data_IF_841732254225
#
_entry.id   IF_841732254225
#
_cell.length_a   1.000
_cell.length_b   1.000
_cell.length_c   1.000
_cell.angle_alpha   90.00
_cell.angle_beta   90.00
_cell.angle_gamma   90.00
#
_symmetry.space_group_name_H-M   'P 1'
#
loop_
_entity.id
_entity.type
_entity.pdbx_description
1 polymer ?
#
# COMPACT_ATOMS: atom_id res chain seq x y z
N UNK A 1 -18.28 13.74 21.58
CA UNK A 1 -18.36 14.64 20.71
C UNK A 1 -16.84 14.64 19.78
N UNK A 2 -16.42 13.66 19.12
CA UNK A 2 -15.19 13.62 18.27
C UNK A 2 -14.60 14.71 17.84
N UNK A 3 -13.69 15.85 18.32
CA UNK A 3 -13.43 16.87 17.53
C UNK A 3 -13.25 16.51 16.25
N UNK A 4 -13.54 17.28 15.57
CA UNK A 4 -13.01 16.86 13.93
C UNK A 4 -11.75 17.47 13.89
N UNK A 5 -10.71 16.45 13.31
CA UNK A 5 -9.04 16.66 13.30
C UNK A 5 -9.66 18.13 12.44
N UNK A 6 -9.09 19.09 13.04
CA UNK A 6 -8.63 20.50 12.55
C UNK A 6 -7.68 20.71 11.38
N UNK A 7 -7.91 19.38 10.36
CA UNK A 7 -6.64 19.71 9.17
C UNK A 7 -6.78 21.09 8.71
N UNK A 8 -7.56 21.66 8.61
CA UNK A 8 -7.91 23.16 8.20
C UNK A 8 -6.72 24.18 8.56
N UNK A 9 -6.39 23.92 9.51
CA UNK A 9 -4.93 24.88 10.05
C UNK A 9 -3.62 24.44 9.79
N UNK A 10 -3.53 23.20 9.41
CA UNK A 10 -2.54 22.53 9.17
C UNK A 10 -1.87 23.25 7.92
N UNK A 11 -0.71 23.90 8.08
CA UNK A 11 -0.15 24.78 6.81
C UNK A 11 0.57 23.70 5.76
N UNK A 12 0.95 23.83 4.92
CA UNK A 12 1.27 22.84 3.64
C UNK A 12 2.62 22.69 3.18
N UNK A 13 2.91 21.43 3.18
CA UNK A 13 4.68 21.58 2.93
C UNK A 13 4.99 22.02 1.75
N UNK A 14 6.32 22.73 1.80
CA UNK A 14 6.84 23.09 0.32
C UNK A 14 6.70 22.41 -0.87
N UNK A 15 6.74 21.04 -1.07
CA UNK A 15 5.95 20.62 -2.39
C UNK A 15 4.61 20.68 -2.34
N UNK A 16 3.76 20.44 -1.70
CA UNK A 16 2.52 20.59 -1.64
C UNK A 16 2.32 22.17 -2.28
N UNK A 17 3.03 23.20 -1.62
CA UNK A 17 2.84 24.88 -2.14
C UNK A 17 3.28 24.67 -3.75
N UNK A 18 4.20 24.19 -4.06
CA UNK A 18 4.99 23.79 -5.55
C UNK A 18 3.87 23.43 -6.86
N UNK A 19 3.16 21.78 -6.18
CA UNK A 19 2.00 21.37 -6.64
C UNK A 19 1.30 22.39 -6.87
N UNK A 20 0.13 23.10 -5.97
CA UNK A 20 -0.84 23.63 -6.42
C UNK A 20 -0.43 25.32 -6.98
N UNK A 21 0.93 25.58 -7.28
CA UNK A 21 0.74 26.59 -8.25
C UNK A 21 0.74 26.58 -9.35
N UNK A 22 1.81 24.51 -9.59
CA UNK A 22 1.78 24.36 -10.60
C UNK A 22 -0.01 23.90 -11.41
N UNK A 23 -0.98 23.49 -10.37
CA UNK A 23 -2.36 23.09 -10.50
C UNK A 23 -3.25 24.57 -11.12
N UNK A 24 -2.92 25.68 -10.36
CA UNK A 24 -3.58 26.81 -10.63
C UNK A 24 -3.28 27.34 -11.95
N UNK A 25 -1.47 27.88 -11.89
CA UNK A 25 -1.32 27.90 -13.08
C UNK A 25 -1.72 27.33 -14.78
N UNK A 26 -1.98 26.07 -14.77
CA UNK A 26 -1.95 25.01 -15.87
C UNK A 26 -3.28 24.66 -16.14
N UNK A 27 -4.44 25.84 -14.77
CA UNK A 27 -6.07 26.31 -14.91
C UNK A 27 -6.78 27.41 -14.78
N UNK A 28 -6.30 28.34 -15.42
CA UNK A 28 -6.57 29.98 -15.98
C UNK A 28 -8.19 30.11 -14.66
N UNK A 29 -8.70 29.31 -15.38
CA UNK A 29 -10.64 29.44 -14.50
C UNK A 29 -10.77 28.57 -13.46
N UNK A 30 -9.94 27.49 -12.92
CA UNK A 30 -9.63 27.41 -11.14
C UNK A 30 -9.26 28.44 -10.57
N UNK A 31 -8.06 28.87 -11.22
CA UNK A 31 -7.24 30.01 -10.26
C UNK A 31 -8.30 30.96 -10.15
N UNK A 32 -8.89 31.35 -11.26
CA UNK A 32 -9.91 32.45 -10.87
C UNK A 32 -10.68 32.59 -9.93
N UNK A 33 -11.80 31.07 -9.93
CA UNK A 33 -12.52 30.67 -8.75
C UNK A 33 -11.78 30.85 -7.49
N UNK A 34 -10.83 29.80 -7.35
CA UNK A 34 -10.23 29.96 -6.01
C UNK A 34 -9.59 31.16 -5.54
N UNK A 35 -9.18 32.16 -6.21
CA UNK A 35 -8.64 33.55 -5.73
C UNK A 35 -9.77 34.15 -5.42
N UNK A 36 -11.30 34.82 -6.31
CA UNK A 36 -12.24 35.17 -5.99
C UNK A 36 -13.36 34.85 -5.01
N UNK A 37 -13.62 33.82 -4.69
CA UNK A 37 -14.43 33.13 -3.88
C UNK A 37 -13.86 33.48 -2.62
N UNK A 38 -15.08 33.93 -1.65
CA UNK A 38 -14.62 34.31 -0.66
C UNK A 38 -14.72 33.01 0.66
N UNK A 39 -15.05 32.14 0.47
CA UNK A 39 -15.49 31.24 1.60
C UNK A 39 -15.47 30.11 0.18
N UNK A 40 -15.33 28.52 1.11
CA UNK A 40 -15.07 27.42 0.79
C UNK A 40 -16.46 27.25 -0.22
N UNK A 41 -17.97 27.85 0.54
CA UNK A 41 -19.03 27.56 -0.32
C UNK A 41 -18.75 28.18 -2.16
N UNK A 42 -18.54 29.29 -1.90
CA UNK A 42 -18.69 30.05 -3.04
C UNK A 42 -17.68 29.54 -3.93
N UNK A 43 -16.58 28.95 -3.51
CA UNK A 43 -15.46 28.36 -4.24
C UNK A 43 -16.16 26.81 -4.84
N UNK A 44 -16.54 26.35 -4.28
CA UNK A 44 -17.66 24.69 -4.86
C UNK A 44 -18.67 25.05 -5.72
N UNK A 45 -19.62 26.22 -5.24
CA UNK A 45 -20.48 26.82 -6.19
C UNK A 45 -19.90 26.76 -7.75
N UNK A 46 -18.71 27.80 -8.01
CA UNK A 46 -18.08 28.26 -8.81
C UNK A 46 -17.57 27.38 -9.19
N UNK A 47 -16.60 26.26 -9.21
CA UNK A 47 -16.38 24.83 -9.67
C UNK A 47 -17.20 24.33 -10.26
N UNK A 48 -18.51 23.51 -9.20
CA UNK A 48 -19.70 22.89 -10.17
C UNK A 48 -19.81 23.74 -11.21
N UNK A 49 -20.27 25.28 -10.95
CA UNK A 49 -21.11 26.26 -12.75
C UNK A 49 -20.59 25.97 -13.43
N UNK A 50 -19.13 26.21 -13.55
CA UNK A 50 -17.89 25.57 -14.54
C UNK A 50 -18.08 24.26 -15.50
N UNK A 51 -17.59 23.32 -14.06
CA UNK A 51 -17.68 22.23 -14.58
C UNK A 51 -19.04 21.35 -15.14
N UNK A 52 -20.23 21.97 -14.96
CA UNK A 52 -21.24 21.59 -15.53
C UNK A 52 -21.58 22.32 -16.84
N UNK A 53 -21.27 23.51 -17.17
CA UNK A 53 -21.21 24.63 -18.60
C UNK A 53 -20.28 23.41 -19.59
N UNK A 54 -19.27 22.90 -18.82
CA UNK A 54 -18.32 21.82 -19.59
C UNK A 54 -19.44 21.00 -20.48
N UNK A 55 -19.81 20.46 -19.32
CA UNK A 55 -20.89 18.88 -19.60
C UNK A 55 -21.98 19.03 -20.37
N UNK A 56 -22.61 20.40 -20.32
CA UNK A 56 -23.91 20.96 -21.30
C UNK A 56 -23.28 20.90 -22.47
N UNK A 57 -21.94 21.07 -22.69
CA UNK A 57 -21.19 20.68 -24.33
C UNK A 57 -21.20 19.36 -24.96
N UNK A 58 -21.56 18.39 -23.82
CA UNK A 58 -21.90 16.94 -23.87
C UNK A 58 -22.84 16.34 -23.88
N UNK A 59 -24.43 16.08 -24.47
CA UNK A 59 -25.28 16.03 -23.89
C UNK A 59 -25.71 14.61 -23.42
N UNK A 60 -24.73 13.24 -23.88
CA UNK A 60 -24.34 12.36 -23.95
C UNK A 60 -24.10 12.23 -22.34
N UNK A 61 -22.70 12.74 -22.26
CA UNK A 61 -22.14 12.75 -20.79
C UNK A 61 -23.11 13.37 -19.75
N UNK A 62 -23.87 14.06 -20.08
CA UNK A 62 -24.36 15.31 -19.16
C UNK A 62 -25.76 14.21 -18.66
N UNK A 63 -26.63 13.52 -19.82
CA UNK A 63 -27.28 12.46 -19.17
C UNK A 63 -27.08 11.57 -18.84
N UNK A 64 -25.99 10.66 -19.01
CA UNK A 64 -25.16 9.53 -17.92
C UNK A 64 -25.04 10.12 -16.72
N UNK A 65 -24.62 11.80 -16.29
CA UNK A 65 -24.48 12.33 -14.99
C UNK A 65 -25.74 12.28 -14.40
N UNK A 66 -26.72 12.17 -15.23
CA UNK A 66 -28.39 13.17 -14.38
C UNK A 66 -29.36 11.79 -14.03
N UNK A 67 -28.97 10.72 -14.53
CA UNK A 67 -29.32 9.18 -15.02
C UNK A 67 -28.54 8.22 -14.61
N UNK A 68 -27.56 8.25 -14.58
CA UNK A 68 -26.50 7.04 -14.88
C UNK A 68 -26.79 5.58 -15.44
N UNK A 69 -27.07 4.40 -15.14
CA UNK A 69 -27.05 3.73 -15.92
C UNK A 69 -28.50 3.47 -16.19
N UNK A 70 -29.67 4.45 -16.09
CA UNK A 70 -30.99 4.26 -16.67
C UNK A 70 -30.96 5.43 -18.17
N UNK A 71 -29.72 6.05 -17.81
CA UNK A 71 -29.73 6.84 -19.24
C UNK A 71 -30.09 6.36 -20.53
N UNK A 72 -29.55 4.73 -20.51
CA UNK A 72 -29.11 4.19 -21.82
C UNK A 72 -27.71 4.35 -22.62
N UNK A 73 -26.76 5.33 -21.68
CA UNK A 73 -25.72 5.58 -22.08
C UNK A 73 -24.48 4.74 -21.40
N UNK A 74 -23.64 4.21 -22.50
CA UNK A 74 -22.46 3.14 -21.43
C UNK A 74 -21.20 4.23 -21.04
N UNK A 75 -20.81 3.96 -19.96
CA UNK A 75 -20.29 4.78 -19.64
C UNK A 75 -18.30 4.79 -20.41
N UNK A 76 -18.17 3.30 -20.91
CA UNK A 76 -17.43 3.67 -21.51
C UNK A 76 -17.50 4.45 -23.26
N UNK A 77 -18.21 4.61 -23.79
CA UNK A 77 -19.07 5.40 -24.36
C UNK A 77 -18.59 6.99 -24.47
N UNK A 78 -18.66 7.45 -23.36
CA UNK A 78 -17.62 8.85 -23.30
C UNK A 78 -16.36 9.15 -23.18
N UNK A 79 -15.92 10.40 -23.81
CA UNK A 79 -14.66 10.93 -23.80
C UNK A 79 -14.01 11.22 -22.44
N UNK A 80 -12.53 11.04 -22.84
CA UNK A 80 -11.77 10.65 -21.39
C UNK A 80 -11.96 11.73 -20.27
N UNK A 81 -12.22 13.04 -21.33
CA UNK A 81 -12.24 14.78 -20.42
C UNK A 81 -13.80 14.61 -19.88
N UNK A 82 -14.55 13.62 -20.16
CA UNK A 82 -16.17 13.69 -19.56
C UNK A 82 -16.08 12.68 -18.25
N UNK A 83 -15.10 11.70 -18.00
CA UNK A 83 -14.96 11.10 -16.46
C UNK A 83 -14.39 11.86 -15.86
N UNK A 84 -13.50 13.13 -15.85
CA UNK A 84 -13.20 14.28 -15.31
C UNK A 84 -13.83 15.30 -14.80
N UNK A 85 -14.60 15.33 -15.83
CA UNK A 85 -15.98 16.47 -15.30
C UNK A 85 -16.56 15.57 -14.12
N UNK A 86 -16.89 14.38 -14.81
CA UNK A 86 -18.37 13.82 -13.95
C UNK A 86 -18.01 13.23 -12.47
N UNK A 87 -16.57 13.15 -11.95
CA UNK A 87 -15.18 12.89 -11.09
C UNK A 87 -15.26 14.12 -10.08
N UNK A 88 -15.36 15.38 -10.87
CA UNK A 88 -15.21 16.77 -9.87
C UNK A 88 -16.91 17.03 -9.50
N UNK A 89 -17.48 16.52 -10.49
CA UNK A 89 -19.05 17.06 -10.08
C UNK A 89 -19.38 16.07 -8.69
N UNK A 90 -18.64 14.95 -8.42
CA UNK A 90 -18.57 13.72 -8.06
C UNK A 90 -18.48 13.96 -6.54
N UNK A 91 -17.12 14.73 -6.43
CA UNK A 91 -16.13 15.30 -5.48
C UNK A 91 -17.28 16.52 -4.89
N UNK A 92 -17.94 16.94 -5.30
CA UNK A 92 -18.51 18.17 -5.70
C UNK A 92 -20.02 18.10 -4.39
N UNK A 93 -20.57 17.14 -5.24
CA UNK A 93 -21.81 16.49 -4.55
C UNK A 93 -21.98 15.48 -3.19
N UNK A 94 -20.46 14.95 -3.13
CA UNK A 94 -20.59 14.25 -1.64
C UNK A 94 -19.51 15.10 -1.12
N UNK A 95 -19.38 16.49 -1.00
CA UNK A 95 -18.33 17.07 -0.11
C UNK A 95 -19.07 17.57 1.24
N UNK A 96 -17.90 17.31 2.04
CA UNK A 96 -18.77 17.79 3.73
C UNK A 96 -19.20 16.52 4.15
N UNK A 97 -19.36 15.30 3.14
CA UNK A 97 -19.51 13.81 4.18
C UNK A 97 -18.43 14.07 5.19
N UNK A 98 -18.99 12.89 5.98
CA UNK A 98 -18.11 12.61 7.07
C UNK A 98 -18.21 11.24 7.70
N UNK A 99 -16.61 10.44 7.73
CA UNK A 99 -16.58 9.23 7.73
C UNK A 99 -15.81 8.88 9.11
N UNK A 100 -15.98 8.23 9.98
CA UNK A 100 -15.29 7.45 10.88
C UNK A 100 -14.02 6.86 10.18
N UNK A 101 -12.46 7.57 10.23
CA UNK A 101 -11.37 6.64 9.63
C UNK A 101 -10.95 6.13 10.90
N UNK A 102 -10.63 4.38 10.86
CA UNK A 102 -9.98 4.13 11.33
C UNK A 102 -8.75 4.16 11.42
N UNK A 103 -7.69 4.37 10.40
CA UNK A 103 -6.45 5.07 10.49
C UNK A 103 -6.03 6.40 11.01
N UNK A 104 -7.33 6.77 11.42
CA UNK A 104 -7.15 8.40 12.56
C UNK A 104 -7.44 7.61 13.83
N UNK A 105 -7.49 6.67 14.00
CA UNK A 105 -7.90 6.06 15.42
C UNK A 105 -9.28 6.37 15.89
N UNK A 106 -10.27 5.99 15.02
CA UNK A 106 -11.60 6.17 14.73
C UNK A 106 -12.27 8.26 14.82
N UNK A 107 -11.03 8.64 14.61
CA UNK A 107 -11.62 10.35 14.00
C UNK A 107 -12.09 10.61 12.64
N UNK A 108 -13.23 11.25 13.51
CA UNK A 108 -13.86 12.44 11.72
C UNK A 108 -13.23 13.07 10.61
N UNK A 109 -13.23 12.07 9.63
CA UNK A 109 -12.73 12.43 8.63
C UNK A 109 -13.84 13.31 8.09
N UNK A 110 -13.61 14.74 7.51
CA UNK A 110 -14.38 15.41 6.33
C UNK A 110 -13.63 15.09 4.80
N UNK A 111 -14.38 14.92 3.68
CA UNK A 111 -14.23 14.34 2.74
C UNK A 111 -14.60 16.23 2.00
N UNK A 112 -13.70 16.79 1.42
CA UNK A 112 -14.00 18.10 0.83
C UNK A 112 -12.90 18.61 -0.76
N UNK A 113 -12.67 18.14 -1.32
CA UNK A 113 -11.35 18.37 -2.46
C UNK A 113 -11.22 19.50 -2.49
N UNK A 114 -12.38 20.10 -2.97
CA UNK A 114 -12.59 21.69 -3.15
C UNK A 114 -12.05 22.68 -2.35
N UNK A 115 -12.79 22.43 -0.88
CA UNK A 115 -12.22 23.34 0.15
C UNK A 115 -10.82 23.38 0.33
N UNK A 116 -9.97 21.62 0.35
CA UNK A 116 -8.71 21.43 0.47
C UNK A 116 -7.66 22.59 -0.86
N UNK A 117 -8.36 22.71 -1.87
CA UNK A 117 -7.88 23.69 -2.90
C UNK A 117 -7.84 25.02 -2.99
N UNK A 118 -9.36 25.78 -1.80
CA UNK A 118 -9.46 27.09 -1.46
C UNK A 118 -8.55 27.12 -0.60
N UNK A 119 -8.61 26.55 0.48
CA UNK A 119 -7.78 26.98 1.64
C UNK A 119 -6.11 27.10 1.72
N UNK A 120 -5.51 26.35 0.45
CA UNK A 120 -4.67 25.91 -0.24
C UNK A 120 -4.01 27.44 -0.60
N UNK A 121 -5.15 27.75 -1.49
CA UNK A 121 -4.56 29.30 -1.98
C UNK A 121 -4.55 30.80 -1.62
N UNK A 122 -5.76 30.71 -0.55
CA UNK A 122 -5.87 31.66 0.08
C UNK A 122 -5.34 31.78 1.72
N UNK A 123 -4.91 30.38 2.22
CA UNK A 123 -4.13 30.67 3.69
C UNK A 123 -3.13 29.93 3.61
N UNK A 124 -2.94 29.12 2.70
CA UNK A 124 -1.42 27.82 2.78
C UNK A 124 -1.98 26.59 3.64
N UNK A 125 -2.86 26.64 3.92
CA UNK A 125 -2.99 25.46 5.00
C UNK A 125 -4.27 24.37 4.61
N UNK A 126 -4.96 23.94 5.28
CA UNK A 126 -5.66 22.60 4.61
C UNK A 126 -5.08 21.21 4.94
N UNK A 127 -3.67 21.01 5.07
CA UNK A 127 -3.16 19.87 5.55
C UNK A 127 -2.95 18.76 4.50
N UNK A 128 -3.41 19.43 3.59
CA UNK A 128 -3.36 18.96 1.79
C UNK A 128 -1.87 18.20 1.58
N UNK A 129 -1.94 16.98 1.88
CA UNK A 129 -0.47 16.17 1.07
C UNK A 129 0.16 16.24 -0.43
N UNK A 130 1.39 16.26 -0.85
CA UNK A 130 1.90 16.05 -2.11
C UNK A 130 1.27 15.45 -3.55
N UNK A 131 0.66 14.15 -2.85
CA UNK A 131 -0.19 13.00 -3.74
C UNK A 131 -1.68 13.57 -3.95
N UNK A 132 -1.94 14.23 -3.01
CA UNK A 132 -3.45 14.80 -3.42
C UNK A 132 -3.96 15.83 -4.63
N UNK A 133 -2.86 16.83 -4.43
CA UNK A 133 -2.16 18.27 -5.75
C UNK A 133 -1.52 17.25 -6.65
N UNK A 134 -1.13 15.76 -7.07
CA UNK A 134 -0.69 15.45 -8.28
C UNK A 134 -1.93 15.03 -8.85
N UNK A 135 -2.57 14.20 -7.87
CA UNK A 135 -3.96 13.62 -8.34
C UNK A 135 -4.90 15.02 -9.26
N UNK A 136 -5.22 15.70 -8.00
CA UNK A 136 -6.16 16.98 -8.78
C UNK A 136 -5.03 17.64 -9.91
N UNK A 137 -3.77 17.90 -10.00
CA UNK A 137 -2.95 18.16 -11.54
C UNK A 137 -3.86 17.34 -12.48
N UNK A 138 -3.63 15.52 -12.48
CA UNK A 138 -3.81 14.55 -13.05
C UNK A 138 -5.40 15.07 -13.70
N UNK A 139 -6.08 14.62 -12.70
CA UNK A 139 -7.58 15.17 -12.68
C UNK A 139 -8.09 16.15 -13.75
N UNK A 140 -7.40 17.28 -13.59
CA UNK A 140 -7.49 18.80 -14.22
C UNK A 140 -7.04 18.80 -15.71
N UNK A 141 -5.73 18.02 -16.02
CA UNK A 141 -5.10 17.90 -17.49
C UNK A 141 -5.91 17.03 -18.09
N UNK A 142 -6.78 15.27 -17.69
CA UNK A 142 -7.61 14.66 -17.96
C UNK A 142 -9.00 15.71 -18.26
N UNK A 143 -9.27 16.13 -17.61
CA UNK A 143 -10.80 18.00 -18.07
C UNK A 143 -10.31 18.22 -19.09
N UNK A 144 -8.97 18.86 -19.50
CA UNK A 144 -8.47 19.76 -20.56
C UNK A 144 -8.59 18.96 -21.76
N UNK A 145 -8.82 17.51 -21.61
CA UNK A 145 -8.36 16.64 -22.99
C UNK A 145 -6.68 16.54 -23.28
N UNK A 146 -6.08 17.14 -22.62
CA UNK A 146 -4.44 16.93 -22.62
C UNK A 146 -3.78 15.42 -22.31
N UNK A 147 -4.66 14.75 -21.70
CA UNK A 147 -4.23 13.23 -20.93
C UNK A 147 -5.24 12.67 -22.21
N UNK A 148 -4.23 11.70 -22.69
CA UNK A 148 -5.04 10.48 -23.64
C UNK A 148 -5.01 8.76 -22.38
N UNK A 149 -6.06 8.34 -22.47
CA UNK A 149 -6.20 6.95 -22.20
C UNK A 149 -5.32 5.48 -23.07
N UNK A 150 -4.18 5.74 -22.74
CA UNK A 150 -3.59 4.36 -23.35
C UNK A 150 -4.32 3.16 -22.39
N UNK A 151 -4.67 1.81 -23.07
CA UNK A 151 -4.89 0.90 -22.86
C UNK A 151 -3.46 -0.08 -22.97
N UNK A 152 -2.49 -0.26 -22.75
CA UNK A 152 -1.23 -1.38 -23.05
C UNK A 152 -1.88 -2.93 -23.74
N UNK A 153 -1.63 -2.93 -24.94
CA UNK A 153 -1.86 -3.89 -25.38
C UNK A 153 -0.95 -5.00 -24.81
N UNK A 154 -1.14 -6.38 -25.18
CA UNK A 154 -0.89 -7.97 -24.38
C UNK A 154 0.48 -7.69 -24.63
N UNK A 155 1.25 -7.44 -25.93
CA UNK A 155 2.69 -7.47 -26.12
C UNK A 155 3.47 -6.79 -25.54
N UNK A 156 2.79 -4.95 -25.55
CA UNK A 156 3.75 -4.03 -24.48
C UNK A 156 3.50 -4.70 -22.94
N UNK A 157 2.97 -5.33 -22.54
CA UNK A 157 2.63 -5.82 -21.10
C UNK A 157 3.83 -6.97 -20.69
N UNK A 158 3.89 -7.94 -21.98
CA UNK A 158 4.89 -8.52 -22.05
C UNK A 158 6.27 -7.92 -22.07
N UNK A 159 6.43 -7.00 -22.91
CA UNK A 159 7.85 -6.30 -23.25
C UNK A 159 8.11 -5.63 -21.43
N UNK A 160 7.25 -5.42 -21.09
CA UNK A 160 7.45 -4.92 -19.43
C UNK A 160 7.94 -5.86 -18.61
N UNK A 161 7.11 -7.02 -18.59
CA UNK A 161 7.71 -8.55 -17.66
C UNK A 161 8.49 -8.39 -17.99
N UNK A 162 9.67 -8.68 -19.21
CA UNK A 162 10.61 -9.03 -19.58
C UNK A 162 11.89 -8.50 -18.96
N UNK A 163 11.41 -7.46 -18.64
CA UNK A 163 12.46 -6.23 -18.80
C UNK A 163 13.24 -6.67 -16.99
N UNK A 164 12.28 -7.50 -16.20
CA UNK A 164 12.96 -7.80 -14.76
C UNK A 164 12.61 -9.27 -15.03
N UNK A 165 13.97 -9.58 -14.75
CA UNK A 165 13.80 -11.15 -14.07
C UNK A 165 13.34 -11.71 -13.10
N UNK A 166 12.15 -12.75 -13.96
CA UNK A 166 11.04 -13.78 -12.94
C UNK A 166 12.28 -14.49 -11.80
N UNK A 167 10.83 -14.67 -10.64
CA UNK A 167 11.82 -15.71 -9.50
C UNK A 167 12.12 -17.05 -10.23
N UNK A 168 11.77 -17.71 -11.61
CA UNK A 168 12.17 -18.75 -11.94
C UNK A 168 13.46 -18.78 -13.05
N UNK A 169 14.07 -17.49 -13.38
CA UNK A 169 15.02 -17.29 -13.86
C UNK A 169 16.43 -17.98 -13.57
N UNK A 170 17.00 -18.97 -13.84
CA UNK A 170 17.82 -19.86 -13.44
C UNK A 170 18.95 -19.49 -12.69
N UNK A 171 19.51 -17.98 -12.98
CA UNK A 171 20.20 -17.45 -11.80
C UNK A 171 19.89 -17.06 -10.66
N UNK A 172 18.45 -16.32 -10.92
CA UNK A 172 17.74 -16.34 -9.43
C UNK A 172 17.62 -17.54 -8.69
N UNK A 173 16.83 -18.65 -9.41
CA UNK A 173 17.17 -20.14 -8.50
C UNK A 173 18.46 -20.53 -8.17
N UNK A 174 19.76 -20.24 -8.69
CA UNK A 174 20.87 -20.53 -7.78
C UNK A 174 21.32 -19.77 -6.91
N UNK A 175 21.09 -18.41 -6.99
CA UNK A 175 21.00 -17.81 -5.20
C UNK A 175 20.32 -17.89 -4.52
N UNK A 176 18.96 -18.24 -4.69
CA UNK A 176 17.58 -19.37 -3.68
C UNK A 176 18.37 -20.53 -3.38
N UNK A 177 19.37 -21.23 -4.11
CA UNK A 177 19.45 -22.34 -3.76
C UNK A 177 21.17 -21.71 -2.68
N UNK A 178 21.88 -21.21 -3.21
CA UNK A 178 22.99 -20.68 -2.50
C UNK A 178 22.14 -20.24 -0.45
N UNK A 179 21.31 -19.38 -0.64
CA UNK A 179 20.66 -18.97 0.39
C UNK A 179 20.15 -19.91 0.80
N UNK A 180 19.49 -20.92 0.71
CA UNK A 180 19.01 -22.58 1.77
C UNK A 180 20.37 -22.79 2.26
N UNK A 181 21.19 -23.28 0.94
CA UNK A 181 22.23 -23.96 1.64
C UNK A 181 22.99 -23.35 2.48
N UNK A 182 23.42 -21.88 2.94
CA UNK A 182 23.29 -21.17 4.06
C UNK A 182 23.04 -21.45 5.12
N UNK A 183 21.64 -21.15 5.23
CA UNK A 183 20.57 -21.04 6.33
C UNK A 183 20.56 -23.01 6.81
N UNK A 184 20.56 -23.78 6.02
CA UNK A 184 20.84 -25.39 6.48
C UNK A 184 22.38 -25.11 6.96
N UNK A 185 23.31 -24.94 6.57
CA UNK A 185 24.59 -24.92 7.41
C UNK A 185 24.70 -24.26 9.01
N UNK A 186 24.16 -23.15 8.98
CA UNK A 186 23.63 -22.48 10.17
C UNK A 186 23.06 -23.24 11.35
N UNK A 187 21.99 -23.92 10.65
CA UNK A 187 20.87 -24.88 11.75
C UNK A 187 21.53 -25.98 11.60
N UNK A 188 22.64 -26.50 10.81
CA UNK A 188 23.76 -27.36 11.31
C UNK A 188 24.73 -26.89 12.79
N UNK A 189 25.20 -25.90 12.61
CA UNK A 189 25.91 -25.40 13.63
C UNK A 189 25.02 -25.37 14.97
N UNK A 190 23.63 -24.42 14.81
CA UNK A 190 23.11 -24.38 16.16
C UNK A 190 22.52 -25.25 16.52
N UNK A 191 22.21 -27.05 16.07
CA UNK A 191 21.66 -27.99 16.66
C UNK A 191 23.04 -28.55 17.50
N UNK A 192 23.83 -28.79 16.71
CA UNK A 192 25.20 -29.24 17.03
C UNK A 192 25.54 -28.30 18.46
N UNK A 193 25.60 -27.74 18.51
CA UNK A 193 26.25 -26.48 19.64
C UNK A 193 24.99 -26.63 20.72
N UNK A 194 23.40 -27.20 20.10
CA UNK A 194 22.48 -27.44 21.49
C UNK A 194 21.98 -26.09 21.77
N UNK A 195 21.98 -24.64 20.82
CA UNK A 195 21.06 -23.36 20.22
C UNK A 195 19.72 -24.07 20.30
N UNK A 196 20.00 -25.03 19.35
CA UNK A 196 18.16 -25.61 18.73
C UNK A 196 18.14 -26.70 19.03
N UNK A 197 17.04 -27.16 20.11
CA UNK A 197 17.05 -28.32 20.75
C UNK A 197 15.52 -29.12 19.91
N UNK A 198 15.24 -29.48 19.24
CA UNK A 198 13.74 -29.78 18.34
C UNK A 198 13.47 -31.82 18.73
N UNK A 199 12.64 -32.16 19.53
CA UNK A 199 12.41 -33.84 19.65
C UNK A 199 12.09 -34.19 18.07
N UNK A 200 12.16 -33.97 17.29
CA UNK A 200 12.01 -34.63 15.81
C UNK A 200 13.02 -34.26 14.80
N UNK A 201 13.88 -32.61 14.54
CA UNK A 201 14.79 -32.79 14.26
C UNK A 201 16.15 -32.45 14.52
N UNK A 202 16.94 -33.03 14.98
CA UNK A 202 17.73 -33.80 15.78
C UNK A 202 18.65 -34.71 15.31
N UNK A 203 19.59 -34.38 15.47
CA UNK A 203 20.88 -35.51 14.69
C UNK A 203 20.98 -36.71 15.87
N UNK A 204 21.38 -37.62 15.03
CA UNK A 204 21.49 -39.10 16.09
C UNK A 204 22.92 -39.25 16.45
N UNK A 205 23.70 -39.35 16.70
CA UNK A 205 25.11 -39.28 17.41
C UNK A 205 26.33 -38.65 16.34
N UNK A 206 27.50 -38.75 16.41
CA UNK A 206 28.28 -38.33 15.97
C UNK A 206 28.16 -39.23 14.64
N UNK A 207 27.72 -37.74 13.61
CA UNK A 207 27.32 -37.56 12.05
C UNK A 207 28.43 -36.84 11.60
N UNK A 208 28.61 -37.18 10.11
CA UNK A 208 29.61 -36.70 9.28
C UNK A 208 28.78 -35.00 8.98
N UNK A 209 29.87 -34.07 8.59
CA UNK A 209 28.88 -32.77 8.38
C UNK A 209 27.95 -32.98 6.75
N UNK A 210 28.35 -33.79 5.76
CA UNK A 210 27.96 -34.21 4.90
C UNK A 210 26.30 -34.91 4.92
N UNK A 211 26.66 -36.05 6.08
CA UNK A 211 24.87 -36.45 6.66
C UNK A 211 24.23 -36.12 6.93
N UNK A 212 24.89 -34.66 7.88
CA UNK A 212 23.91 -34.17 8.36
C UNK A 212 22.69 -33.01 7.25
N UNK A 213 24.08 -32.48 6.57
CA UNK A 213 23.58 -31.30 5.56
C UNK A 213 22.65 -32.78 4.55
N UNK A 214 22.32 -33.54 4.12
CA UNK A 214 21.56 -34.11 3.29
C UNK A 214 20.21 -34.79 4.28
N UNK A 215 20.87 -35.12 5.59
CA UNK A 215 19.55 -35.02 6.79
C UNK A 215 18.64 -33.61 6.50
N UNK A 216 19.21 -32.51 6.71
CA UNK A 216 18.09 -31.32 6.36
C UNK A 216 17.74 -31.39 5.41
N UNK A 217 17.98 -31.49 4.06
CA UNK A 217 17.43 -31.70 2.66
C UNK A 217 16.24 -32.33 3.00
N UNK A 218 16.18 -34.06 3.21
CA UNK A 218 15.08 -34.09 3.78
C UNK A 218 14.06 -33.53 4.73
N UNK A 219 14.78 -32.89 5.69
CA UNK A 219 13.42 -32.26 6.47
C UNK A 219 12.94 -30.72 5.99
N UNK A 220 13.52 -30.14 5.06
CA UNK A 220 13.55 -28.91 4.43
C UNK A 220 12.27 -29.17 3.35
N UNK A 221 12.21 -30.44 2.82
CA UNK A 221 11.06 -31.10 1.99
C UNK A 221 9.37 -31.05 3.22
N UNK A 222 9.27 -31.28 4.23
CA UNK A 222 8.19 -31.24 5.17
C UNK A 222 8.03 -29.81 5.70
N UNK A 223 6.72 -29.79 5.61
CA UNK A 223 5.89 -28.17 6.24
C UNK A 223 6.09 -28.03 7.46
N UNK A 224 6.18 -28.87 8.71
CA UNK A 224 6.68 -29.18 9.98
C UNK A 224 7.48 -28.59 10.44
N UNK A 225 8.78 -28.76 9.45
CA UNK A 225 10.36 -28.68 9.28
C UNK A 225 10.10 -26.69 9.72
N UNK A 226 9.60 -26.56 8.68
CA UNK A 226 9.73 -24.95 8.44
C UNK A 226 8.86 -24.15 9.76
N UNK A 227 7.98 -25.02 10.02
CA UNK A 227 7.13 -24.06 11.10
C UNK A 227 7.83 -24.17 12.49
N UNK A 228 8.52 -25.52 12.81
CA UNK A 228 9.32 -25.80 14.23
C UNK A 228 10.58 -25.02 14.03
N UNK A 229 11.09 -24.33 12.99
CA UNK A 229 12.58 -23.77 12.90
C UNK A 229 12.03 -22.20 12.30
N UNK A 230 11.07 -21.73 12.19
CA UNK A 230 10.23 -20.93 12.29
C UNK A 230 11.68 -19.75 12.91
N UNK A 231 11.86 -18.60 12.18
CA UNK A 231 12.84 -17.58 13.40
C UNK A 231 11.50 -16.55 13.97
N UNK A 232 12.39 -16.27 15.22
CA UNK A 232 11.35 -15.62 16.31
C UNK A 232 12.45 -14.24 16.91
N UNK A 233 13.58 -14.28 16.19
CA UNK A 233 14.08 -13.26 16.94
C UNK A 233 14.96 -12.08 15.78
N UNK A 234 15.41 -10.78 15.75
CA UNK A 234 15.98 -10.26 14.89
C UNK A 234 17.40 -10.33 14.74
N UNK A 235 17.76 -11.10 15.79
CA UNK A 235 19.47 -11.57 15.44
C UNK A 235 19.15 -13.42 15.14
N UNK A 236 18.69 -13.97 14.87
CA UNK A 236 18.33 -15.11 14.12
C UNK A 236 18.05 -15.04 12.71
N UNK A 237 17.17 -14.03 12.85
CA UNK A 237 16.80 -13.90 11.23
C UNK A 237 18.06 -12.50 10.64
N UNK A 238 19.16 -11.85 11.44
CA UNK A 238 20.27 -11.49 10.58
C UNK A 238 21.28 -12.50 10.24
N UNK A 239 21.50 -13.40 11.17
CA UNK A 239 22.29 -14.11 10.92
C UNK A 239 22.11 -15.25 9.74
N UNK A 240 20.60 -15.43 9.94
CA UNK A 240 20.38 -16.32 8.72
C UNK A 240 20.35 -15.86 7.57
N UNK A 241 20.23 -14.50 7.45
CA UNK A 241 20.68 -13.72 6.27
C UNK A 241 22.21 -13.32 5.99
N UNK A 242 22.63 -13.91 6.78
CA UNK A 242 24.50 -13.56 6.36
C UNK A 242 24.87 -12.57 7.02
N UNK A 243 24.25 -11.78 7.80
CA UNK A 243 24.39 -9.98 8.61
C UNK A 243 24.35 -9.40 7.63
N UNK A 244 23.43 -9.50 6.44
CA UNK A 244 23.26 -8.31 4.95
C UNK A 244 22.00 -7.24 5.65
N UNK A 245 21.16 -7.39 6.90
CA UNK A 245 20.33 -5.98 6.70
C UNK A 245 21.54 -5.45 7.24
N UNK A 246 21.45 -4.07 6.93
CA UNK A 246 21.62 -2.84 7.58
C UNK A 246 21.44 -2.07 8.83
N UNK A 247 22.14 -1.43 9.65
CA UNK A 247 21.66 -0.92 10.85
C UNK A 247 20.21 -0.41 10.99
N UNK A 248 19.65 0.12 10.24
CA UNK A 248 18.81 1.05 10.08
C UNK A 248 17.49 0.00 10.30
N UNK A 249 17.55 -1.16 9.58
CA UNK A 249 17.05 -2.00 9.97
C UNK A 249 16.72 -2.88 10.93
N UNK A 250 18.13 -3.35 11.15
CA UNK A 250 18.01 -4.10 12.09
C UNK A 250 17.69 -3.05 13.87
N UNK A 251 17.77 -1.61 13.35
CA UNK A 251 17.16 -1.02 14.94
C UNK A 251 15.09 -1.21 14.68
N UNK A 252 14.82 -1.79 13.24
CA UNK A 252 13.63 -0.98 13.08
C UNK A 252 13.04 -3.09 13.65
N UNK A 253 14.13 -3.90 13.28
CA UNK A 253 13.65 -5.14 13.63
C UNK A 253 13.70 -5.11 15.47
N UNK A 254 14.33 -4.62 16.38
CA UNK A 254 14.48 -4.53 17.70
C UNK A 254 13.00 -3.79 18.05
N UNK A 255 12.89 -2.54 17.59
CA UNK A 255 11.56 -2.16 18.15
C UNK A 255 10.33 -2.66 17.96
N UNK A 256 10.42 -3.19 17.03
CA UNK A 256 8.96 -4.32 16.61
C UNK A 256 9.02 -5.54 17.46
N UNK A 257 10.13 -6.14 17.71
CA UNK A 257 10.24 -6.75 19.15
C UNK A 257 9.79 -5.93 20.09
N UNK A 258 10.68 -4.58 20.99
CA UNK A 258 10.29 -4.68 22.23
C UNK A 258 8.38 -4.05 22.06
N UNK A 259 8.09 -3.76 21.28
CA UNK A 259 6.49 -3.52 21.52
C UNK A 259 5.98 -4.45 21.17
N UNK A 260 6.16 -5.43 21.03
CA UNK A 260 5.79 -6.99 21.09
C UNK A 260 5.36 -7.69 19.53
N UNK A 261 5.68 -7.06 18.15
CA UNK A 261 5.49 -7.79 17.15
C UNK A 261 5.66 -8.92 17.19
N UNK A 262 5.32 -10.16 16.82
CA UNK A 262 5.37 -11.44 17.35
C UNK A 262 6.53 -11.68 15.62
N UNK A 263 7.58 -12.20 16.04
CA UNK A 263 8.46 -12.88 14.85
C UNK A 263 8.06 -14.43 14.64
N UNK A 264 7.70 -14.45 13.49
CA UNK A 264 7.25 -16.21 13.13
C UNK A 264 7.68 -16.10 11.37
N UNK A 265 8.71 -16.11 10.85
CA UNK A 265 9.30 -16.57 9.30
C UNK A 265 10.25 -17.55 9.42
N UNK A 266 9.18 -18.42 7.82
CA UNK A 266 9.26 -19.41 7.48
C UNK A 266 11.13 -19.54 6.70
N UNK A 267 11.92 -20.84 7.27
CA UNK A 267 13.34 -20.77 6.09
C UNK A 267 13.04 -21.03 5.04
N UNK A 268 11.80 -21.07 4.69
CA UNK A 268 11.78 -21.60 2.74
C UNK A 268 11.55 -19.81 2.50
N UNK A 269 10.56 -19.19 3.32
CA UNK A 269 10.93 -17.63 2.77
C UNK A 269 11.86 -17.04 2.62
N UNK A 270 12.53 -17.37 4.03
CA UNK A 270 14.05 -16.48 4.37
C UNK A 270 15.00 -16.79 3.10
N UNK A 271 14.64 -17.82 2.12
CA UNK A 271 15.61 -18.38 1.35
C UNK A 271 15.44 -18.06 0.20
N UNK A 272 14.01 -17.22 -0.32
CA UNK A 272 14.01 -16.27 -1.48
C UNK A 272 14.78 -14.99 -1.01
N UNK A 273 15.03 -14.33 -0.14
CA UNK A 273 15.78 -12.73 -0.02
C UNK A 273 17.01 -12.93 -0.51
N UNK A 274 17.43 -11.89 -1.33
CA UNK A 274 18.45 -11.82 -1.33
C UNK A 274 19.48 -10.98 -0.52
N UNK A 275 20.29 -12.19 -0.56
CA UNK A 275 21.80 -11.21 0.56
C UNK A 275 22.60 -10.56 0.38
N UNK A 276 23.10 -10.87 -1.34
CA UNK A 276 24.06 -10.16 -2.19
C UNK A 276 23.51 -10.23 -3.12
N UNK A 277 23.02 -8.52 -3.57
CA UNK A 277 21.85 -8.49 -4.75
C UNK A 277 23.13 -7.83 -5.97
N UNK A 278 22.84 -9.24 -6.84
CA UNK A 278 23.95 -8.69 -8.01
C UNK A 278 23.00 -7.50 -8.98
N UNK A 279 23.94 -7.33 -9.91
CA UNK A 279 22.95 -5.83 -10.18
C UNK A 279 21.61 -6.17 -11.25
N UNK A 280 21.80 -7.29 -12.02
CA UNK A 280 20.81 -7.70 -13.19
C UNK A 280 19.54 -8.18 -11.73
N UNK A 281 19.33 -8.19 -10.58
CA UNK A 281 18.30 -8.88 -10.00
C UNK A 281 17.77 -7.58 -8.61
N UNK A 282 18.19 -6.38 -8.91
CA UNK A 282 18.14 -5.44 -7.98
C UNK A 282 16.79 -5.02 -7.38
N UNK A 283 16.18 -4.68 -6.73
CA UNK A 283 14.82 -4.86 -6.01
C UNK A 283 13.99 -6.09 -6.63
N UNK A 284 14.38 -7.21 -6.91
CA UNK A 284 13.76 -8.16 -7.56
C UNK A 284 13.18 -9.60 -6.30
N UNK A 285 13.25 -9.06 -4.88
CA UNK A 285 12.80 -9.48 -3.92
C UNK A 285 12.20 -8.89 -2.88
N UNK A 286 12.17 -7.47 -3.27
CA UNK A 286 11.46 -6.15 -2.38
C UNK A 286 10.28 -6.53 -2.34
N UNK A 287 9.12 -7.31 -3.03
CA UNK A 287 8.24 -7.11 -2.72
C UNK A 287 8.03 -8.54 -1.65
N UNK A 288 8.89 -9.50 -1.73
CA UNK A 288 8.72 -10.53 -0.18
C UNK A 288 9.71 -9.87 0.86
N UNK A 289 10.67 -9.11 0.20
CA UNK A 289 11.14 -8.84 1.50
C UNK A 289 10.18 -7.69 2.56
N UNK A 290 9.37 -7.02 2.00
CA UNK A 290 8.50 -5.80 2.90
C UNK A 290 7.26 -6.61 3.72
N UNK A 291 6.94 -8.19 3.18
CA UNK A 291 6.52 -8.87 4.06
C UNK A 291 6.63 -9.32 5.45
N UNK A 292 8.65 -9.55 4.92
CA UNK A 292 9.12 -10.48 6.21
C UNK A 292 9.36 -9.07 7.40
N UNK A 293 10.11 -7.73 6.74
CA UNK A 293 10.94 -7.00 7.31
C UNK A 293 9.78 -5.91 7.94
N UNK A 294 9.44 -5.38 8.89
CA UNK A 294 8.47 -4.71 9.14
C UNK A 294 8.87 -3.04 8.88
N UNK A 295 7.85 -2.17 8.63
CA UNK A 295 7.92 -0.81 8.31
C UNK A 295 7.60 0.13 9.88
N UNK A 296 8.13 0.98 9.57
CA UNK A 296 8.40 2.02 11.17
C UNK A 296 6.77 2.44 11.73
N UNK A 297 5.71 2.24 10.03
CA UNK A 297 4.86 3.02 10.36
C UNK A 297 3.76 1.12 10.90
N UNK A 298 4.30 0.79 10.69
CA UNK A 298 3.79 -0.62 10.96
C UNK A 298 3.42 -0.65 12.67
N UNK A 299 5.16 -0.48 12.93
CA UNK A 299 5.32 -0.14 14.77
C UNK A 299 4.73 0.59 15.38
N UNK A 300 4.99 1.67 14.80
CA UNK A 300 3.53 2.86 15.54
C UNK A 300 2.64 2.74 15.91
N UNK A 301 2.08 1.92 14.63
CA UNK A 301 0.23 1.51 14.95
C UNK A 301 0.09 0.32 15.40
N UNK A 302 1.15 -0.43 15.69
CA UNK A 302 1.27 -1.88 16.15
C UNK A 302 -0.21 -1.66 17.85
N UNK A 303 -0.96 -2.31 17.83
CA UNK A 303 -1.94 -2.19 18.28
C UNK A 303 -2.82 -1.54 19.05
N UNK A 304 -2.98 -0.41 17.97
CA UNK A 304 -3.78 0.42 18.02
C UNK A 304 -4.55 -0.32 16.10
N UNK A 305 -3.70 -0.80 15.17
CA UNK A 305 -4.96 -0.88 14.46
C UNK A 305 -6.06 -1.89 14.26
N UNK A 306 -6.83 -0.94 13.38
CA UNK A 306 -8.19 -1.56 13.34
C UNK A 306 -8.60 -2.03 12.23
N UNK A 307 -9.86 -2.76 11.76
CA UNK A 307 -10.15 -3.19 10.53
C UNK A 307 -10.10 -2.04 10.10
N UNK A 308 -9.31 -2.24 8.60
CA UNK A 308 -8.60 -1.33 7.55
C UNK A 308 -9.99 -0.60 6.82
N UNK A 309 -10.62 -1.23 6.91
CA UNK A 309 -12.31 -1.33 5.72
C UNK A 309 -13.54 -1.50 6.51
N UNK A 310 -13.86 -0.98 6.29
CA UNK A 310 -15.78 -1.12 6.84
C UNK A 310 -16.18 -2.89 6.74
N UNK A 311 -15.91 -2.84 6.08
CA UNK A 311 -16.24 -5.06 5.78
C UNK A 311 -15.18 -5.90 6.42
N UNK A 312 -14.11 -5.31 7.11
CA UNK A 312 -13.15 -5.78 8.16
C UNK A 312 -13.67 -6.03 9.36
N UNK A 313 -14.85 -5.09 9.85
CA UNK A 313 -15.41 -5.28 11.14
C UNK A 313 -16.81 -6.25 11.07
N UNK A 314 -16.03 -7.28 12.14
CA UNK A 314 -17.35 -8.19 12.01
C UNK A 314 -18.25 -8.21 13.32
N UNK A 315 -19.17 -8.79 13.89
CA UNK A 315 -19.75 -9.17 14.51
C UNK A 315 -20.21 -10.48 14.65
N UNK A 316 -20.30 -11.12 16.10
CA UNK A 316 -20.70 -12.39 16.03
C UNK A 316 -22.33 -12.89 15.32
N UNK A 317 -22.61 -13.25 14.58
CA UNK A 317 -23.82 -13.06 14.55
C UNK A 317 -24.61 -12.76 13.21
N UNK A 318 -23.74 -11.31 12.68
CA UNK A 318 -24.26 -10.25 12.04
C UNK A 318 -22.95 -10.20 10.75
N UNK A 319 -24.01 -10.34 9.44
CA UNK A 319 -23.25 -9.98 7.85
C UNK A 319 -21.91 -8.67 8.17
N UNK A 320 -21.09 -8.34 7.72
CA UNK A 320 -20.14 -7.75 7.77
C UNK A 320 -21.05 -6.83 6.46
N UNK A 321 -20.51 -5.60 6.20
CA UNK A 321 -20.51 -4.95 5.31
C UNK A 321 -20.22 -5.26 3.76
N UNK A 322 -19.06 -6.64 3.46
CA UNK A 322 -18.71 -7.22 2.77
C UNK A 322 -19.97 -8.45 2.47
N UNK A 323 -20.80 -8.71 3.59
CA UNK A 323 -22.02 -9.82 4.03
C UNK A 323 -21.41 -11.21 4.24
N UNK A 324 -20.22 -11.39 4.93
CA UNK A 324 -19.44 -12.47 5.66
C UNK A 324 -20.24 -12.27 6.77
N UNK A 325 -20.14 -13.48 7.20
CA UNK A 325 -21.30 -13.70 8.14
C UNK A 325 -19.78 -14.85 9.29
N UNK A 326 -19.61 -14.25 10.28
CA UNK A 326 -19.08 -15.04 11.38
C UNK A 326 -19.65 -16.16 12.30
N UNK A 327 -19.93 -17.17 12.10
CA UNK A 327 -20.20 -18.46 12.82
C UNK A 327 -20.27 -17.76 14.40
N UNK A 328 -21.16 -17.62 15.22
CA UNK A 328 -21.41 -17.45 16.39
C UNK A 328 -20.71 -18.54 17.48
N UNK A 329 -20.07 -19.22 17.47
CA UNK A 329 -19.36 -20.27 18.03
C UNK A 329 -17.48 -20.17 18.03
N UNK A 330 -17.37 -20.22 19.44
CA UNK A 330 -15.88 -20.54 19.42
C UNK A 330 -15.82 -21.70 18.46
N UNK A 331 -14.27 -21.63 17.80
CA UNK A 331 -13.40 -22.96 17.60
C UNK A 331 -12.68 -22.98 18.16
N UNK A 332 -13.01 -24.22 18.97
CA UNK A 332 -12.56 -24.91 20.52
C UNK A 332 -11.33 -26.26 19.63
#
# INVERSE_FOLDING_TARGET
MSEVYELDKIALSVKSRKLLKKLLKENEKLEEIMVNAQNETEALVGVKNWIYELLEKNPKAKKYYEEGNESGVSFKALKWSDYAAIRILDYIKNAGRAFIDLNLHGQLALSNPIKLIWLAAHKGTGGAKPYFFEDMIHLFIQLRGEDERHIPHKEEIFEWMERYPSGLDPRIVKLRQENKDRIINIFIDKIDEGEINDSKYNFEGEQTRDAKYNKMLEWWNQSAFHLRFAVRSPDLLNELLGHSLDPDTMNILYDAEKVGIPFFINPYYLSLLHVRVPYYAIGADLAIRDYIIYSRQLIEEFGHISAWEKEDIVEPGKPNAAGCLLPSHHNT
#
